data_IF_740800793438
#
_entry.id   IF_740800793438
#
_cell.length_a   1.000
_cell.length_b   1.000
_cell.length_c   1.000
_cell.angle_alpha   90.00
_cell.angle_beta   90.00
_cell.angle_gamma   90.00
#
_symmetry.space_group_name_H-M   'P 1'
#
loop_
_entity.id
_entity.type
_entity.pdbx_description
1 polymer ?
#
# COMPACT_ATOMS: atom_id res chain seq x y z
N UNK A 1 15.09 2.36 -20.75
CA UNK A 1 13.96 2.35 -20.74
C UNK A 1 13.80 0.06 -19.77
N UNK A 2 13.43 0.30 -18.79
CA UNK A 2 13.13 -0.90 -18.01
C UNK A 2 12.36 -1.43 -18.86
N UNK A 3 12.65 -3.43 -18.51
CA UNK A 3 11.68 -4.58 -18.84
C UNK A 3 10.19 -4.38 -19.09
N UNK A 4 9.97 -3.75 -17.76
CA UNK A 4 8.56 -3.75 -17.70
C UNK A 4 7.64 -2.65 -18.70
N UNK A 5 8.05 -1.39 -19.44
CA UNK A 5 7.69 -1.34 -20.87
C UNK A 5 7.24 -1.88 -21.87
N UNK A 6 7.96 -3.28 -21.80
CA UNK A 6 7.70 -3.83 -22.98
C UNK A 6 6.52 -5.04 -22.80
N UNK A 7 6.19 -5.60 -20.92
CA UNK A 7 5.20 -6.28 -20.90
C UNK A 7 3.93 -5.55 -20.49
N UNK A 8 3.77 -4.30 -20.36
CA UNK A 8 2.74 -3.16 -20.47
C UNK A 8 1.89 -3.53 -21.54
N UNK A 9 2.09 -3.73 -22.47
CA UNK A 9 0.99 -3.72 -23.46
C UNK A 9 0.36 -5.20 -24.00
N UNK A 10 0.73 -6.02 -23.35
CA UNK A 10 -0.14 -7.49 -23.37
C UNK A 10 -1.52 -7.70 -22.06
N UNK A 11 -1.73 -6.34 -21.10
CA UNK A 11 -2.42 -6.38 -20.36
C UNK A 11 -2.96 -5.25 -19.82
N UNK A 12 -3.74 -4.37 -20.81
CA UNK A 12 -4.44 -3.26 -20.97
C UNK A 12 -4.69 -2.42 -19.55
N UNK A 13 -5.46 -3.53 -18.96
CA UNK A 13 -6.20 -3.31 -17.59
C UNK A 13 -6.04 -3.37 -16.61
N UNK A 14 -4.89 -4.09 -15.98
CA UNK A 14 -4.07 -3.80 -15.03
C UNK A 14 -2.86 -2.33 -15.12
N UNK A 15 -2.94 -2.04 -16.18
CA UNK A 15 -2.45 -0.74 -16.32
C UNK A 15 -2.64 0.42 -16.29
N UNK A 16 -4.01 0.93 -16.67
CA UNK A 16 -4.04 2.27 -16.27
C UNK A 16 -3.85 2.85 -14.72
N UNK A 17 -4.27 1.77 -13.88
CA UNK A 17 -3.86 1.62 -12.11
C UNK A 17 -2.23 1.67 -11.86
N UNK A 18 -1.44 0.70 -13.39
CA UNK A 18 -0.14 0.70 -13.30
C UNK A 18 0.38 2.20 -13.75
N UNK A 19 0.08 3.14 -14.25
CA UNK A 19 0.79 3.95 -14.72
C UNK A 19 0.65 5.54 -14.02
N UNK A 20 -0.56 5.49 -13.24
CA UNK A 20 -0.28 6.15 -11.68
C UNK A 20 0.62 5.61 -11.06
N UNK A 21 0.49 4.43 -10.45
CA UNK A 21 1.18 3.78 -9.34
C UNK A 21 2.96 3.95 -9.99
N UNK A 22 3.25 3.78 -11.16
CA UNK A 22 4.73 4.28 -11.86
C UNK A 22 4.97 5.51 -10.99
N UNK A 23 3.88 6.34 -11.59
CA UNK A 23 4.41 8.15 -11.07
C UNK A 23 4.70 7.94 -10.20
N UNK A 24 3.61 7.45 -8.87
CA UNK A 24 4.12 7.55 -7.63
C UNK A 24 5.46 7.37 -7.22
N UNK A 25 5.84 6.17 -7.84
CA UNK A 25 6.79 5.30 -7.46
C UNK A 25 8.24 6.04 -7.79
N UNK A 26 8.11 6.35 -9.16
CA UNK A 26 9.22 7.30 -10.00
C UNK A 26 9.30 9.03 -8.90
N UNK A 27 8.28 9.07 -8.59
CA UNK A 27 7.96 10.98 -7.57
C UNK A 27 8.71 10.03 -5.89
N UNK A 28 8.73 9.84 -5.53
CA UNK A 28 9.03 9.01 -4.33
C UNK A 28 10.84 8.66 -4.57
N UNK A 29 11.52 8.28 -5.52
CA UNK A 29 12.57 7.48 -5.73
C UNK A 29 13.50 9.37 -6.17
N UNK A 30 12.75 10.15 -7.20
CA UNK A 30 13.03 11.18 -7.15
C UNK A 30 13.14 12.39 -6.50
N UNK A 31 12.58 11.75 -5.26
CA UNK A 31 12.27 12.53 -4.04
C UNK A 31 13.26 12.83 -2.94
N UNK A 32 13.56 11.99 -2.84
CA UNK A 32 14.09 10.98 -1.32
C UNK A 32 15.32 10.47 -1.73
N UNK A 33 16.52 10.40 -0.82
CA UNK A 33 17.47 9.34 -0.91
C UNK A 33 17.00 7.92 -0.74
N UNK A 34 18.05 6.96 -1.07
CA UNK A 34 17.58 5.67 -0.66
C UNK A 34 17.91 5.33 0.60
N UNK A 35 17.28 4.30 0.93
CA UNK A 35 17.79 4.01 2.68
C UNK A 35 19.16 3.89 2.64
N UNK A 36 19.92 3.07 1.91
CA UNK A 36 21.17 3.23 1.92
C UNK A 36 22.09 4.39 2.15
N UNK A 37 21.69 5.40 1.09
CA UNK A 37 22.49 6.65 1.20
C UNK A 37 22.07 7.51 2.60
N UNK A 38 20.70 7.46 3.12
CA UNK A 38 20.00 7.89 4.11
C UNK A 38 20.97 7.10 5.37
N UNK A 39 21.37 6.15 5.59
CA UNK A 39 22.07 5.34 6.46
C UNK A 39 23.51 5.71 6.47
N UNK A 40 24.21 5.82 5.44
CA UNK A 40 25.35 6.44 5.05
C UNK A 40 25.36 7.82 5.47
N UNK A 41 25.22 8.62 5.08
CA UNK A 41 24.78 10.30 5.54
C UNK A 41 25.02 10.29 6.81
N UNK A 42 24.19 9.57 7.41
CA UNK A 42 23.74 9.39 9.28
C UNK A 42 24.74 8.72 9.61
N UNK A 43 26.21 8.28 9.01
CA UNK A 43 27.38 7.56 9.54
C UNK A 43 26.27 5.86 9.98
N UNK A 44 25.31 6.00 10.05
CA UNK A 44 24.69 4.43 11.03
C UNK A 44 25.21 3.39 9.82
N UNK A 45 24.89 2.05 10.68
CA UNK A 45 25.35 0.85 10.54
C UNK A 45 23.97 -0.09 9.93
N UNK A 46 24.14 -0.92 8.60
CA UNK A 46 23.15 -1.96 8.69
C UNK A 46 23.63 -3.47 8.20
N UNK A 47 23.57 -4.14 8.74
CA UNK A 47 23.53 -5.30 8.22
C UNK A 47 22.61 -6.47 8.26
N UNK A 48 23.00 -7.65 7.96
CA UNK A 48 22.02 -9.31 8.37
C UNK A 48 22.60 -9.38 9.69
N UNK A 49 21.64 -10.15 10.33
CA UNK A 49 22.32 -11.14 11.82
C UNK A 49 23.58 -11.93 11.22
N UNK A 50 23.81 -12.82 12.31
CA UNK A 50 24.48 -13.82 12.09
C UNK A 50 23.95 -15.11 11.06
N UNK A 51 25.50 -16.09 10.58
CA UNK A 51 24.58 -17.02 9.91
C UNK A 51 25.10 -18.27 10.69
N UNK A 52 24.51 -19.38 11.46
CA UNK A 52 24.74 -20.19 11.71
C UNK A 52 25.76 -21.23 10.73
N UNK A 53 27.06 -21.79 11.22
CA UNK A 53 27.69 -23.06 10.57
C UNK A 53 28.69 -23.51 11.34
N UNK A 54 29.13 -24.28 10.55
CA UNK A 54 29.92 -25.38 11.31
C UNK A 54 31.66 -24.47 11.69
N UNK A 55 31.76 -23.56 11.71
CA UNK A 55 32.92 -22.82 12.25
C UNK A 55 32.94 -22.20 13.02
N UNK A 56 33.27 -22.73 14.22
CA UNK A 56 33.35 -22.16 15.66
C UNK A 56 34.23 -20.85 15.91
N UNK A 57 33.60 -19.76 15.16
CA UNK A 57 33.46 -18.28 15.93
C UNK A 57 33.39 -18.16 17.48
N UNK A 58 34.15 -17.89 17.95
CA UNK A 58 33.83 -17.29 19.75
C UNK A 58 33.86 -15.83 19.29
N UNK A 59 32.79 -15.34 19.64
CA UNK A 59 32.78 -13.62 20.02
C UNK A 59 32.31 -13.22 21.27
N UNK A 60 33.53 -13.02 22.41
CA UNK A 60 33.51 -12.83 23.61
C UNK A 60 32.63 -11.68 24.20
N UNK A 61 31.91 -10.82 23.34
CA UNK A 61 30.91 -10.27 24.05
C UNK A 61 29.51 -10.68 23.43
N UNK A 62 29.25 -11.62 23.50
CA UNK A 62 27.85 -12.21 22.95
C UNK A 62 27.54 -13.55 23.74
N UNK A 63 28.16 -13.41 24.88
CA UNK A 63 27.87 -14.02 25.86
C UNK A 63 26.82 -13.64 27.01
N UNK A 64 25.39 -14.66 27.25
CA UNK A 64 24.66 -13.93 27.97
C UNK A 64 23.38 -12.91 27.26
N UNK A 65 23.60 -12.41 26.09
CA UNK A 65 23.03 -12.20 25.41
C UNK A 65 21.79 -12.50 25.22
N UNK A 66 20.42 -11.87 25.13
CA UNK A 66 19.95 -12.23 24.33
C UNK A 66 19.63 -12.76 22.59
N UNK A 67 18.95 -13.24 22.38
CA UNK A 67 18.72 -14.09 20.78
C UNK A 67 17.13 -13.64 20.80
N UNK A 68 17.20 -13.12 19.56
CA UNK A 68 16.10 -12.34 19.26
C UNK A 68 15.44 -13.85 17.89
N UNK A 69 14.56 -14.52 18.40
CA UNK A 69 14.01 -15.11 17.28
C UNK A 69 13.18 -14.78 16.12
N UNK A 70 13.50 -14.74 15.22
CA UNK A 70 12.49 -14.36 13.27
C UNK A 70 10.99 -14.73 13.87
N UNK A 71 10.55 -15.66 14.46
CA UNK A 71 9.54 -16.32 14.66
C UNK A 71 8.93 -16.00 15.81
N UNK A 72 9.37 -15.23 16.77
CA UNK A 72 8.28 -14.53 17.90
C UNK A 72 8.75 -12.91 18.01
N UNK A 73 9.29 -12.64 16.20
CA UNK A 73 9.31 -11.51 16.66
C UNK A 73 7.61 -10.67 16.39
N UNK A 74 7.44 -9.39 16.87
CA UNK A 74 6.60 -8.43 17.13
C UNK A 74 6.70 -6.89 16.18
N UNK A 75 6.00 -6.15 15.51
CA UNK A 75 6.26 -4.70 15.50
C UNK A 75 6.11 -4.14 16.97
N UNK A 76 7.31 -2.86 17.20
CA UNK A 76 7.35 -1.70 18.46
C UNK A 76 7.20 -2.93 19.85
N UNK A 77 7.48 -4.28 20.11
CA UNK A 77 7.92 -5.01 21.01
C UNK A 77 8.36 -5.80 20.67
N UNK A 78 9.59 -6.55 21.63
CA UNK A 78 10.44 -7.76 21.76
C UNK A 78 10.57 -8.13 23.03
N UNK A 79 10.24 -9.20 23.26
CA UNK A 79 10.21 -9.85 24.50
C UNK A 79 12.00 -10.33 24.88
N UNK A 80 12.51 -9.98 26.20
CA UNK A 80 14.16 -9.89 26.73
C UNK A 80 14.06 -11.75 27.12
N UNK A 81 13.29 -12.66 26.66
CA UNK A 81 12.99 -13.72 27.29
C UNK A 81 13.86 -15.05 26.86
N UNK A 82 14.12 -14.98 25.64
CA UNK A 82 15.64 -16.18 25.31
C UNK A 82 16.87 -15.75 25.00
N UNK A 83 17.56 -16.33 26.08
CA UNK A 83 18.74 -16.01 26.51
C UNK A 83 19.76 -16.97 25.26
N UNK A 84 20.70 -16.51 24.98
CA UNK A 84 22.20 -17.41 24.31
C UNK A 84 22.58 -18.16 25.06
N UNK A 85 22.72 -19.74 25.14
CA UNK A 85 23.04 -20.25 25.65
C UNK A 85 24.65 -21.07 25.29
N UNK A 86 25.59 -20.57 25.55
CA UNK A 86 26.82 -20.86 25.32
C UNK A 86 27.46 -22.30 24.61
N UNK A 87 26.50 -23.17 24.60
CA UNK A 87 26.75 -24.41 24.13
C UNK A 87 26.77 -24.51 22.57
N UNK A 88 26.25 -23.39 21.80
CA UNK A 88 25.56 -23.68 21.02
C UNK A 88 26.41 -22.31 20.01
N UNK A 89 27.80 -21.72 19.86
CA UNK A 89 28.12 -20.62 19.50
C UNK A 89 28.73 -20.69 18.58
N UNK A 90 28.48 -21.37 17.24
CA UNK A 90 28.93 -21.33 15.67
C UNK A 90 28.37 -20.39 15.21
N UNK A 91 28.92 -19.30 14.84
CA UNK A 91 29.18 -18.39 14.35
C UNK A 91 29.63 -18.12 12.88
N UNK A 92 28.75 -18.70 11.41
CA UNK A 92 29.45 -17.94 10.29
C UNK A 92 29.13 -16.57 10.33
N UNK A 93 29.84 -15.43 9.97
CA UNK A 93 29.82 -14.42 8.98
C UNK A 93 29.52 -13.27 9.96
N UNK A 94 29.84 -13.51 10.99
CA UNK A 94 29.89 -11.94 11.64
C UNK A 94 31.32 -11.18 11.55
N UNK A 95 31.31 -10.01 10.95
CA UNK A 95 32.30 -9.33 10.65
C UNK A 95 32.36 -8.67 11.48
N UNK A 96 33.65 -8.16 12.40
CA UNK A 96 33.64 -7.07 13.19
C UNK A 96 32.91 -5.73 13.02
N UNK A 97 32.87 -5.35 11.75
CA UNK A 97 32.50 -4.42 10.99
C UNK A 97 31.11 -4.32 11.45
N UNK A 98 30.13 -5.11 11.42
CA UNK A 98 28.76 -5.30 11.73
C UNK A 98 28.22 -5.64 13.41
N UNK A 99 29.44 -5.61 14.20
CA UNK A 99 29.30 -5.65 15.38
C UNK A 99 28.54 -4.19 16.08
N UNK A 100 28.17 -3.19 15.82
CA UNK A 100 27.22 -2.41 15.98
C UNK A 100 25.89 -2.67 15.91
N UNK A 101 25.65 -3.21 14.91
CA UNK A 101 23.89 -3.89 14.86
C UNK A 101 23.59 -4.89 15.83
N UNK A 102 24.14 -5.27 16.74
CA UNK A 102 24.18 -5.98 18.17
C UNK A 102 23.85 -5.20 19.39
N UNK A 103 24.35 -3.91 19.48
CA UNK A 103 24.53 -2.81 20.41
C UNK A 103 23.51 -1.69 20.53
N UNK A 104 23.00 -1.82 22.04
CA UNK A 104 21.72 -0.49 21.62
C UNK A 104 22.25 0.65 22.00
N UNK A 105 21.12 1.69 21.08
CA UNK A 105 20.03 1.37 21.12
C UNK A 105 20.46 0.68 19.67
N UNK A 106 19.58 -0.68 18.89
CA UNK A 106 19.21 -0.59 17.36
C UNK A 106 18.12 -1.13 17.06
N UNK A 107 17.95 -1.29 15.09
CA UNK A 107 16.76 -1.39 15.28
C UNK A 107 16.92 -2.41 14.54
N UNK A 108 16.09 -3.85 15.20
CA UNK A 108 15.71 -5.12 13.84
C UNK A 108 14.86 -5.08 13.03
N UNK A 109 14.94 -5.37 11.65
CA UNK A 109 13.76 -5.54 10.94
C UNK A 109 13.85 -6.95 10.58
N UNK A 110 12.43 -7.38 10.17
CA UNK A 110 12.39 -8.87 9.89
C UNK A 110 11.97 -9.00 8.12
N UNK A 111 12.96 -9.76 7.30
CA UNK A 111 13.00 -9.66 6.18
C UNK A 111 11.05 -9.99 5.99
N UNK A 112 10.77 -11.01 6.52
CA UNK A 112 9.27 -11.79 6.00
C UNK A 112 8.19 -10.91 6.27
N UNK A 113 7.28 -11.07 5.66
CA UNK A 113 5.85 -10.31 6.13
C UNK A 113 4.89 -11.08 6.99
N UNK A 114 3.65 -10.27 7.42
CA UNK A 114 3.15 -11.03 7.95
C UNK A 114 1.48 -10.05 7.29
N UNK A 115 1.03 -10.50 6.52
CA UNK A 115 -0.57 -10.32 5.92
C UNK A 115 -0.15 -8.77 4.98
N UNK A 116 1.10 -8.63 4.36
CA UNK A 116 1.66 -8.03 3.59
C UNK A 116 2.30 -6.57 4.31
N UNK A 117 2.39 -6.93 5.75
CA UNK A 117 3.34 -5.87 6.56
C UNK A 117 4.64 -6.06 7.08
N UNK A 118 5.71 -5.83 6.36
CA UNK A 118 7.01 -5.49 7.06
C UNK A 118 7.06 -5.35 8.73
N UNK A 119 7.73 -5.53 9.38
CA UNK A 119 8.03 -5.49 11.30
C UNK A 119 9.29 -5.16 11.87
N UNK A 120 9.45 -3.80 12.01
CA UNK A 120 10.52 -3.60 12.32
C UNK A 120 10.20 -3.01 14.23
N UNK A 121 11.09 -3.09 15.01
CA UNK A 121 11.69 -2.82 16.39
C UNK A 121 12.86 -1.93 16.57
N UNK A 122 12.70 -0.88 17.52
CA UNK A 122 14.17 -0.75 18.18
C UNK A 122 14.15 -1.44 19.98
N UNK A 123 15.34 -1.98 19.81
CA UNK A 123 15.74 -2.76 21.32
C UNK A 123 16.24 -1.26 21.83
N UNK A 124 16.02 -1.38 22.77
CA UNK A 124 17.04 -0.42 24.50
C UNK A 124 18.24 -1.76 24.83
N UNK A 125 18.45 -2.71 23.99
CA UNK A 125 19.28 -3.79 25.48
C UNK A 125 19.79 -4.17 23.41
N UNK A 126 20.93 -4.70 24.48
CA UNK A 126 21.87 -5.54 23.11
C UNK A 126 21.31 -6.57 22.88
N UNK A 127 21.14 -7.54 21.69
CA UNK A 127 20.99 -8.78 21.39
C UNK A 127 21.39 -9.05 20.17
N UNK A 128 21.74 -9.97 20.15
CA UNK A 128 22.08 -11.10 18.65
C UNK A 128 20.92 -11.73 17.93
N UNK A 129 20.82 -11.82 16.92
CA UNK A 129 19.98 -12.29 15.58
C UNK A 129 20.64 -13.09 14.81
N UNK A 130 19.64 -13.86 13.90
CA UNK A 130 20.46 -15.00 12.82
C UNK A 130 20.37 -13.57 11.80
N UNK A 131 20.55 -14.18 10.53
CA UNK A 131 20.62 -13.28 9.29
C UNK A 131 19.08 -13.61 8.58
N UNK A 132 18.03 -14.42 9.39
CA UNK A 132 16.43 -13.40 8.38
C UNK A 132 15.99 -12.30 8.99
N UNK A 133 17.10 -11.34 9.93
CA UNK A 133 17.12 -10.18 10.34
C UNK A 133 18.31 -9.31 10.15
N UNK A 134 17.70 -8.10 10.09
CA UNK A 134 18.01 -7.07 9.34
C UNK A 134 18.64 -6.30 10.85
N UNK A 135 19.85 -5.94 10.75
CA UNK A 135 19.75 -4.93 11.91
C UNK A 135 20.63 -3.44 11.71
N UNK A 136 20.08 -2.35 11.97
CA UNK A 136 20.87 -1.03 11.61
C UNK A 136 20.90 -0.35 13.66
N UNK A 137 22.32 0.11 13.37
CA UNK A 137 22.48 0.83 14.53
C UNK A 137 22.77 2.22 13.91
N UNK A 138 22.49 3.58 14.73
CA UNK A 138 22.33 4.79 15.01
C UNK A 138 21.96 5.33 16.14
N UNK A 139 21.57 6.61 16.09
CA UNK A 139 20.75 7.68 16.83
C UNK A 139 19.57 7.12 17.37
N UNK A 140 19.13 6.96 18.27
CA UNK A 140 18.00 6.47 18.96
C UNK A 140 16.35 6.84 18.52
N UNK A 141 16.36 7.99 18.19
CA UNK A 141 15.40 9.00 17.19
C UNK A 141 15.67 8.95 15.81
N UNK A 142 16.21 8.46 15.54
CA UNK A 142 16.42 8.00 13.92
C UNK A 142 15.95 6.93 13.61
N UNK A 143 16.53 6.01 14.91
CA UNK A 143 15.77 4.63 14.77
C UNK A 143 14.58 4.30 14.70
N UNK A 144 14.14 5.35 15.97
CA UNK A 144 12.44 5.06 15.95
C UNK A 144 11.54 6.00 15.00
N UNK A 145 12.25 6.88 14.11
CA UNK A 145 12.20 7.47 12.67
C UNK A 145 11.59 6.22 11.93
N UNK A 146 12.70 5.81 11.15
CA UNK A 146 12.93 4.70 10.63
C UNK A 146 12.09 2.83 10.74
N UNK A 147 11.86 2.85 12.26
CA UNK A 147 11.53 2.10 12.57
C UNK A 147 9.58 2.06 12.66
N UNK A 148 8.97 3.21 12.30
CA UNK A 148 7.52 3.68 11.88
C UNK A 148 7.06 3.42 10.36
N UNK A 149 8.12 4.08 9.41
CA UNK A 149 8.39 3.82 8.01
C UNK A 149 8.31 1.93 7.76
N UNK A 150 9.41 1.52 8.15
CA UNK A 150 9.12 0.24 8.15
C UNK A 150 8.39 -0.52 8.38
N UNK A 151 7.30 -0.08 9.42
CA UNK A 151 6.03 -1.06 9.73
C UNK A 151 4.93 -0.15 9.05
N UNK A 152 5.13 0.82 8.49
CA UNK A 152 4.36 1.77 7.43
C UNK A 152 3.45 0.75 6.28
N UNK A 153 2.63 1.06 5.74
CA UNK A 153 1.48 0.55 3.90
C UNK A 153 2.63 1.25 3.30
N UNK A 154 3.36 2.63 3.26
CA UNK A 154 4.54 3.07 2.34
C UNK A 154 5.41 2.17 1.60
N UNK A 155 6.03 1.32 2.94
CA UNK A 155 6.76 0.52 2.90
C UNK A 155 6.72 -0.41 2.16
N UNK A 156 5.56 -1.23 2.35
CA UNK A 156 5.67 -2.58 2.18
C UNK A 156 4.58 -2.40 0.20
N UNK A 157 4.01 -1.17 0.33
CA UNK A 157 3.36 -0.77 -1.17
C UNK A 157 4.55 -0.78 -1.92
N UNK A 158 6.00 -0.17 -1.46
CA UNK A 158 7.03 0.33 -2.47
C UNK A 158 7.96 -1.27 -2.75
N UNK A 159 7.53 -1.73 -2.04
CA UNK A 159 8.38 -2.92 -2.14
C UNK A 159 7.47 -4.25 -2.93
N UNK A 160 5.90 -3.82 -2.78
CA UNK A 160 5.28 -4.55 -3.78
C UNK A 160 5.54 -4.53 -4.82
N UNK A 161 6.22 -3.02 -5.45
CA UNK A 161 6.04 -2.43 -6.79
C UNK A 161 7.26 -2.81 -7.20
N UNK A 162 8.50 -3.09 -6.23
CA UNK A 162 9.72 -2.73 -6.93
C UNK A 162 10.77 -4.01 -6.61
N UNK A 163 10.26 -5.22 -5.42
CA UNK A 163 10.71 -6.37 -5.21
C UNK A 163 10.88 -7.18 -6.38
N UNK A 164 12.20 -7.86 -6.62
CA UNK A 164 12.40 -8.50 -7.62
C UNK A 164 12.08 -10.42 -6.97
N UNK A 165 11.44 -10.41 -5.51
CA UNK A 165 12.02 -11.84 -5.21
C UNK A 165 10.30 -12.01 -4.21
N UNK A 166 9.76 -10.75 -3.11
CA UNK A 166 8.25 -10.96 -2.68
C UNK A 166 7.40 -10.72 -3.75
N UNK A 167 6.01 -11.91 -3.45
CA UNK A 167 5.17 -12.13 -4.32
C UNK A 167 5.76 -12.96 -5.38
N UNK A 168 7.06 -13.07 -6.25
CA UNK A 168 7.04 -13.60 -7.40
C UNK A 168 7.97 -15.37 -6.91
N UNK A 169 8.93 -15.21 -6.15
CA UNK A 169 9.92 -16.68 -6.02
C UNK A 169 9.32 -16.91 -4.11
N UNK A 170 9.09 -15.92 -3.58
CA UNK A 170 9.10 -15.94 -1.82
C UNK A 170 8.73 -14.84 -1.17
N UNK A 171 8.22 -14.96 0.18
CA UNK A 171 7.63 -14.28 0.98
C UNK A 171 8.28 -13.64 1.86
N UNK A 172 9.50 -12.86 1.25
CA UNK A 172 10.53 -12.13 1.66
C UNK A 172 11.08 -11.33 0.92
N UNK A 173 11.85 -9.82 1.49
CA UNK A 173 12.54 -9.28 0.94
C UNK A 173 14.15 -9.73 0.81
N UNK A 174 14.76 -9.59 -0.01
CA UNK A 174 16.05 -9.61 0.10
C UNK A 174 17.06 -8.57 0.66
N UNK A 175 17.99 -8.19 1.26
CA UNK A 175 18.32 -6.88 2.02
C UNK A 175 19.14 -5.92 0.93
N UNK A 176 19.26 -6.53 -0.07
CA UNK A 176 19.46 -5.59 -1.08
C UNK A 176 18.30 -4.81 -1.74
N UNK A 177 16.78 -5.28 -1.85
CA UNK A 177 16.10 -4.85 -1.82
C UNK A 177 15.23 -4.02 -0.74
N UNK A 178 15.52 -4.07 0.25
CA UNK A 178 15.01 -3.31 1.46
C UNK A 178 15.76 -1.92 1.47
N UNK A 179 17.15 -2.02 1.18
CA UNK A 179 17.94 -0.49 1.10
C UNK A 179 17.87 0.27 -0.03
N UNK A 180 16.46 -0.35 -0.86
CA UNK A 180 16.44 0.72 -2.18
C UNK A 180 15.19 1.35 -1.32
N UNK A 181 14.05 1.80 -0.77
CA UNK A 181 13.62 2.12 -0.33
C UNK A 181 13.36 3.83 0.08
N UNK A 182 13.04 5.07 -0.68
CA UNK A 182 13.61 6.27 -0.40
C UNK A 182 12.73 6.51 1.01
N UNK A 183 13.94 7.05 1.40
CA UNK A 183 13.86 7.46 3.31
C UNK A 183 13.74 9.19 2.87
N UNK A 184 12.46 9.82 3.23
CA UNK A 184 12.62 11.54 3.47
C UNK A 184 13.47 11.52 4.42
N UNK A 185 13.81 13.02 4.60
CA UNK A 185 14.63 13.27 5.64
C UNK A 185 14.28 14.39 6.64
N UNK A 186 14.14 13.66 7.75
CA UNK A 186 13.21 14.46 9.07
C UNK A 186 13.55 15.76 9.04
N UNK A 187 13.05 16.83 9.53
CA UNK A 187 12.68 17.88 10.67
C UNK A 187 13.37 17.35 11.78
N UNK A 188 13.49 18.78 12.32
CA UNK A 188 13.40 18.21 13.76
C UNK A 188 11.87 18.28 14.43
N UNK A 189 11.49 18.56 14.18
CA UNK A 189 9.75 19.14 14.36
C UNK A 189 9.75 17.34 14.00
N UNK A 190 9.27 16.89 12.53
CA UNK A 190 9.22 15.41 12.11
C UNK A 190 10.09 13.92 13.17
N UNK A 191 10.87 14.15 13.82
CA UNK A 191 12.01 13.65 14.72
C UNK A 191 11.06 13.65 15.87
N UNK A 192 11.01 14.55 17.01
CA UNK A 192 9.86 14.47 17.75
C UNK A 192 8.38 14.10 18.04
N UNK A 193 8.24 14.31 16.90
CA UNK A 193 6.24 13.53 16.81
C UNK A 193 7.00 12.06 16.62
N UNK A 194 7.66 11.20 15.67
CA UNK A 194 8.18 10.07 15.56
C UNK A 194 8.48 9.92 16.72
N UNK A 195 9.53 10.19 17.47
CA UNK A 195 9.97 10.08 19.06
C UNK A 195 8.61 9.74 19.81
N UNK A 196 7.41 10.93 19.94
CA UNK A 196 5.94 10.58 20.38
C UNK A 196 5.02 9.66 20.30
N UNK A 197 4.89 9.86 18.40
CA UNK A 197 4.34 8.27 17.98
C UNK A 197 4.70 6.94 18.40
N UNK A 198 6.03 6.80 18.21
CA UNK A 198 6.74 5.62 18.67
C UNK A 198 6.26 5.23 20.22
N UNK A 199 6.57 5.75 21.14
CA UNK A 199 6.23 5.43 21.99
C UNK A 199 4.54 5.32 22.45
N UNK A 200 4.03 6.30 21.86
CA UNK A 200 2.71 5.92 21.86
C UNK A 200 2.30 4.62 21.54
N UNK A 201 2.54 4.53 20.69
CA UNK A 201 2.58 2.53 20.21
C UNK A 201 3.00 1.59 20.69
N UNK A 202 4.35 1.71 21.25
CA UNK A 202 5.18 0.92 22.48
C UNK A 202 4.03 0.21 23.12
N UNK A 203 3.48 1.70 23.95
CA UNK A 203 2.59 1.66 24.97
C UNK A 203 1.79 1.18 25.18
N UNK A 204 0.40 1.08 24.16
CA UNK A 204 -0.53 1.09 24.03
C UNK A 204 -1.33 0.21 23.05
N UNK A 205 0.03 -0.01 21.90
CA UNK A 205 -0.11 -0.90 21.01
C UNK A 205 -1.53 -0.21 19.66
N UNK A 206 -1.80 1.02 20.29
CA UNK A 206 -2.62 1.74 19.05
C UNK A 206 -1.55 2.35 17.58
N UNK A 207 -1.91 1.29 17.08
CA UNK A 207 -0.78 1.92 15.70
C UNK A 207 -2.01 2.79 14.32
N UNK A 208 -3.02 2.83 15.29
CA UNK A 208 -4.01 3.96 14.34
C UNK A 208 -3.98 5.31 13.33
N UNK A 209 -2.78 6.07 14.14
CA UNK A 209 -1.55 7.15 13.31
C UNK A 209 -0.58 6.75 12.53
N UNK A 210 -0.25 5.04 12.39
CA UNK A 210 1.12 4.97 12.03
C UNK A 210 1.22 5.83 10.33
N UNK A 211 -0.02 5.34 10.04
CA UNK A 211 -0.23 5.27 8.13
C UNK A 211 -0.10 7.09 7.70
N UNK A 212 -1.14 7.51 8.90
CA UNK A 212 -1.35 8.28 8.61
C UNK A 212 0.11 9.84 8.37
N UNK A 213 0.69 9.32 9.67
CA UNK A 213 1.70 10.18 9.90
C UNK A 213 3.01 9.97 8.73
N UNK A 214 2.98 8.61 8.24
CA UNK A 214 4.07 8.18 7.46
C UNK A 214 3.72 8.92 5.87
N UNK A 215 2.40 9.19 5.68
CA UNK A 215 1.85 9.50 4.13
C UNK A 215 1.73 10.85 4.72
N UNK A 216 1.67 11.92 5.67
CA UNK A 216 2.65 13.15 5.78
C UNK A 216 3.91 13.53 5.67
N UNK A 217 4.48 12.03 6.12
CA UNK A 217 6.45 12.15 5.98
C UNK A 217 6.97 12.31 4.54
N UNK A 218 5.80 11.35 3.73
CA UNK A 218 6.09 11.26 1.99
C UNK A 218 5.45 12.79 1.57
N UNK A 219 4.71 13.40 2.18
CA UNK A 219 4.02 14.41 1.52
C UNK A 219 2.82 13.68 0.46
N UNK A 220 2.18 13.16 0.35
CA UNK A 220 1.21 11.82 0.00
C UNK A 220 0.13 12.81 0.08
N UNK A 221 -0.49 12.89 -1.12
CA UNK A 221 -2.05 13.87 -1.63
C UNK A 221 -2.68 12.55 -1.44
N UNK A 222 -4.43 12.94 -0.71
CA UNK A 222 -5.47 11.80 -0.80
C UNK A 222 -5.11 10.60 -1.98
N UNK A 223 -5.18 11.03 -3.14
CA UNK A 223 -5.25 9.94 -3.85
C UNK A 223 -3.92 8.99 -4.07
N UNK A 224 -2.89 9.50 -3.56
CA UNK A 224 -1.67 9.07 -3.65
C UNK A 224 -2.28 7.62 -2.60
N UNK A 225 -2.36 8.56 -1.05
CA UNK A 225 -2.81 7.67 -0.15
C UNK A 225 -3.94 6.01 -0.22
N UNK A 226 -4.75 6.55 -1.42
CA UNK A 226 -6.12 5.59 -1.50
C UNK A 226 -4.88 3.96 -2.50
N UNK A 227 -4.04 4.97 -3.36
CA UNK A 227 -3.42 4.15 -4.46
C UNK A 227 -2.70 2.90 -3.64
N UNK A 228 -1.70 3.59 -2.53
CA UNK A 228 -1.48 2.72 -1.49
C UNK A 228 -1.99 1.82 -0.76
N UNK A 229 -2.80 2.25 0.21
CA UNK A 229 -4.05 1.21 0.07
C UNK A 229 -4.96 0.55 -0.04
N UNK A 230 -5.14 0.38 -1.76
CA UNK A 230 -5.92 -0.36 -2.23
C UNK A 230 -4.83 -1.27 -2.83
N UNK A 231 -3.63 -0.79 -3.16
CA UNK A 231 -2.63 -1.97 -3.84
C UNK A 231 -2.58 -2.64 -2.40
N UNK A 232 -2.19 -2.48 -1.16
CA UNK A 232 -2.40 -3.50 -0.11
C UNK A 232 -3.27 -4.70 0.15
N UNK A 233 -4.81 -3.60 -0.01
CA UNK A 233 -5.73 -4.26 0.67
C UNK A 233 -6.39 -4.92 -0.66
N UNK A 234 -6.17 -4.71 -2.01
CA UNK A 234 -6.83 -5.45 -3.20
C UNK A 234 -5.83 -6.40 -3.91
N UNK A 235 -4.68 -5.87 -4.16
CA UNK A 235 -3.37 -6.34 -4.70
C UNK A 235 -2.67 -7.52 -4.36
N UNK A 236 -2.09 -7.02 -2.69
CA UNK A 236 -1.56 -8.13 -2.23
C UNK A 236 -2.83 -9.23 -1.71
N UNK A 237 -3.68 -8.81 -1.20
CA UNK A 237 -4.97 -9.54 -0.91
C UNK A 237 -4.88 -10.65 -1.86
N UNK A 238 -5.31 -10.56 -2.99
CA UNK A 238 -5.33 -11.21 -4.17
C UNK A 238 -4.32 -12.52 -4.49
N UNK A 239 -3.26 -12.09 -4.51
CA UNK A 239 -1.70 -12.69 -4.32
C UNK A 239 -1.91 -13.84 -3.28
N UNK A 240 -2.56 -13.75 -1.92
CA UNK A 240 -2.20 -14.20 -0.77
C UNK A 240 -3.52 -15.41 -0.63
N UNK A 241 -4.13 -14.63 -0.90
CA UNK A 241 -6.28 -15.04 -0.78
C UNK A 241 -6.16 -16.23 -1.86
N UNK A 242 -5.84 -15.29 -3.28
CA UNK A 242 -6.18 -16.07 -4.32
C UNK A 242 -8.06 -15.74 -4.96
N UNK A 243 -8.87 -17.02 -5.11
CA UNK A 243 -10.23 -16.64 -5.42
C UNK A 243 -10.92 -16.39 -4.03
N UNK A 244 -9.71 -16.56 -2.90
CA UNK A 244 -11.12 -15.82 -1.29
C UNK A 244 -11.25 -15.06 -0.93
N UNK A 245 -9.63 -13.76 -2.53
CA UNK A 245 -9.66 -12.40 -1.53
C UNK A 245 -10.71 -11.84 -1.77
N UNK A 246 -10.64 -10.71 -0.84
CA UNK A 246 -11.38 -9.46 -0.94
C UNK A 246 -12.06 -8.78 -1.90
N UNK A 247 -11.01 -8.88 -2.95
CA UNK A 247 -11.22 -8.05 -4.52
C UNK A 247 -12.35 -8.94 -5.16
N UNK A 248 -12.72 -9.92 -5.59
CA UNK A 248 -13.67 -10.73 -5.83
C UNK A 248 -15.21 -10.67 -5.22
N UNK A 249 -14.96 -10.24 -3.82
CA UNK A 249 -16.32 -10.17 -2.92
C UNK A 249 -17.15 -9.22 -3.45
N UNK A 250 -19.16 -9.10 -3.33
CA UNK A 250 -19.65 -8.34 -3.73
C UNK A 250 -19.57 -7.11 -3.07
N UNK A 251 -19.04 -6.04 -3.46
CA UNK A 251 -19.21 -4.87 -2.60
C UNK A 251 -20.26 -4.43 -1.68
N UNK A 252 -19.79 -3.99 -0.23
CA UNK A 252 -21.18 -3.57 0.86
C UNK A 252 -21.48 -1.85 0.36
N UNK A 253 -22.44 -1.81 0.72
CA UNK A 253 -23.28 -0.18 0.48
C UNK A 253 -22.24 0.88 0.75
N UNK A 254 -21.43 0.54 1.88
CA UNK A 254 -20.10 1.55 2.41
C UNK A 254 -18.85 1.38 1.12
N UNK A 255 -18.85 0.32 1.14
CA UNK A 255 -17.71 0.39 -0.29
C UNK A 255 -18.39 1.37 -1.84
N UNK A 256 -19.65 1.33 -2.12
CA UNK A 256 -20.21 2.31 -2.96
C UNK A 256 -20.45 4.06 -2.56
N UNK A 257 -20.80 3.61 -1.30
CA UNK A 257 -20.24 5.28 -0.41
C UNK A 257 -19.29 5.93 -0.99
N UNK A 258 -17.94 5.04 -0.32
CA UNK A 258 -16.90 5.71 -0.43
C UNK A 258 -16.41 5.75 -1.75
N UNK A 259 -16.75 4.79 -2.65
CA UNK A 259 -16.21 5.28 -4.20
C UNK A 259 -16.84 6.31 -4.70
N UNK A 260 -18.21 6.48 -4.30
CA UNK A 260 -19.01 7.62 -4.48
C UNK A 260 -18.81 9.39 -4.53
N UNK A 261 -18.05 9.35 -2.91
CA UNK A 261 -17.12 10.50 -2.29
C UNK A 261 -16.39 10.76 -3.04
N UNK A 262 -15.63 10.05 -3.15
CA UNK A 262 -14.30 9.82 -3.59
C UNK A 262 -14.21 10.44 -5.31
N UNK A 263 -15.19 9.77 -5.48
CA UNK A 263 -15.27 10.28 -7.57
C UNK A 263 -16.13 11.63 -7.60
N UNK A 264 -17.08 11.99 -6.22
CA UNK A 264 -17.57 13.72 -6.88
C UNK A 264 -16.69 14.48 -6.25
N UNK A 265 -15.92 14.26 -5.11
CA UNK A 265 -14.43 15.04 -4.48
C UNK A 265 -14.16 15.66 -5.53
N UNK A 266 -13.68 14.97 -6.76
CA UNK A 266 -12.36 14.85 -8.20
C UNK A 266 -13.08 15.69 -9.04
N UNK A 267 -14.75 15.41 -9.48
CA UNK A 267 -15.71 15.98 -9.97
C UNK A 267 -15.58 16.99 -9.46
N UNK A 268 -16.51 17.67 -8.59
CA UNK A 268 -16.03 18.69 -8.23
C UNK A 268 -15.22 19.84 -7.89
N UNK A 269 -14.05 19.53 -7.83
CA UNK A 269 -13.01 20.27 -7.70
C UNK A 269 -12.57 20.80 -9.17
N UNK A 270 -12.82 19.50 -10.04
CA UNK A 270 -12.45 20.07 -11.51
C UNK A 270 -13.10 20.50 -12.66
N UNK A 271 -14.93 20.30 -12.06
CA UNK A 271 -15.88 20.74 -12.86
C UNK A 271 -16.50 22.07 -11.88
N UNK A 272 -16.37 22.29 -11.07
CA UNK A 272 -16.85 23.12 -9.58
C UNK A 272 -18.15 22.42 -8.82
N UNK A 273 -17.97 23.30 -7.33
CA UNK A 273 -18.97 22.71 -6.64
C UNK A 273 -20.02 22.98 -6.63
N UNK A 274 -21.17 23.44 -8.18
CA UNK A 274 -22.39 23.63 -8.51
C UNK A 274 -22.48 21.86 -8.99
N UNK A 275 -21.59 21.22 -9.51
CA UNK A 275 -21.92 19.93 -9.91
C UNK A 275 -22.30 19.39 -8.82
N UNK A 276 -23.73 19.03 -9.10
CA UNK A 276 -24.41 18.28 -7.91
C UNK A 276 -25.24 16.95 -8.64
N UNK A 277 -25.15 16.32 -9.22
CA UNK A 277 -26.13 14.78 -10.38
C UNK A 277 -26.99 14.11 -9.23
N UNK A 278 -27.89 13.76 -9.34
CA UNK A 278 -28.56 13.01 -8.47
C UNK A 278 -27.78 11.63 -9.20
N UNK A 279 -27.59 10.86 -7.82
CA UNK A 279 -27.05 9.46 -8.38
C UNK A 279 -27.81 8.15 -7.93
N UNK A 280 -27.46 7.39 -8.50
CA UNK A 280 -28.37 5.77 -8.40
C UNK A 280 -27.68 4.80 -8.53
N UNK A 281 -27.39 4.03 -7.71
CA UNK A 281 -26.74 2.49 -7.77
C UNK A 281 -27.73 0.88 -7.53
N UNK A 282 -27.59 0.90 -9.06
CA UNK A 282 -28.53 -0.68 -9.32
C UNK A 282 -27.81 -1.54 -8.77
N UNK A 283 -27.71 -2.57 -7.31
CA UNK A 283 -26.93 -3.27 -7.26
C UNK A 283 -27.82 -4.89 -6.74
N UNK A 284 -29.06 -4.93 -7.66
CA UNK A 284 -29.55 -6.39 -7.64
C UNK A 284 -29.08 -7.93 -7.89
N UNK A 285 -29.68 -8.83 -7.66
CA UNK A 285 -28.71 -9.88 -8.11
C UNK A 285 -27.80 -9.84 -9.75
N UNK A 286 -27.88 -9.09 -10.27
CA UNK A 286 -27.19 -9.41 -11.42
C UNK A 286 -25.36 -9.00 -11.11
N UNK A 287 -24.69 -9.77 -12.18
CA UNK A 287 -23.20 -9.85 -11.82
C UNK A 287 -22.56 -8.29 -11.96
N UNK A 288 -22.94 -7.49 -12.50
CA UNK A 288 -22.83 -6.41 -12.62
C UNK A 288 -23.35 -5.42 -11.56
N UNK A 289 -23.02 -4.36 -11.53
CA UNK A 289 -23.23 -3.05 -10.42
C UNK A 289 -23.26 -1.50 -11.70
N UNK A 290 -24.57 -0.84 -11.44
CA UNK A 290 -24.33 0.09 -12.32
C UNK A 290 -24.61 1.65 -11.21
N UNK A 291 -23.66 2.56 -11.65
CA UNK A 291 -24.24 3.70 -11.37
C UNK A 291 -24.70 4.74 -12.01
N UNK A 292 -25.65 5.53 -11.88
CA UNK A 292 -26.45 6.10 -12.98
C UNK A 292 -26.22 7.83 -12.23
N UNK A 293 -25.81 8.72 -13.14
CA UNK A 293 -25.45 10.01 -12.74
C UNK A 293 -26.64 10.72 -13.48
N UNK A 294 -27.52 11.14 -12.81
CA UNK A 294 -28.92 12.06 -13.66
C UNK A 294 -28.48 13.68 -13.69
N UNK A 295 -28.19 13.96 -14.93
CA UNK A 295 -27.81 15.57 -14.76
C UNK A 295 -29.03 16.43 -15.41
N UNK A 296 -29.88 17.21 -14.26
CA UNK A 296 -30.83 17.71 -14.94
C UNK A 296 -30.99 19.22 -14.15
N UNK A 297 -31.17 20.46 -14.61
CA UNK A 297 -31.03 21.96 -14.36
C UNK A 297 -31.82 22.08 -12.41
N UNK A 298 -32.47 20.81 -11.53
CA UNK A 298 -32.97 20.64 -10.18
C UNK A 298 -32.05 19.40 -9.72
N UNK A 299 -31.13 19.37 -9.51
CA UNK A 299 -30.94 18.02 -8.75
C UNK A 299 -30.32 18.42 -7.58
N UNK A 300 -30.64 17.79 -6.13
CA UNK A 300 -30.68 17.80 -5.00
C UNK A 300 -29.38 16.89 -5.12
N UNK A 301 -28.78 16.44 -5.52
CA UNK A 301 -27.65 15.87 -4.66
C UNK A 301 -27.22 14.23 -4.22
N UNK A 302 -28.67 13.95 -4.27
CA UNK A 302 -29.13 12.68 -3.29
C UNK A 302 -28.28 11.45 -4.23
N UNK A 303 -27.99 10.50 -3.22
CA UNK A 303 -27.72 9.41 -3.57
C UNK A 303 -28.29 8.17 -3.08
N UNK A 304 -29.04 7.96 -3.84
CA UNK A 304 -29.83 6.54 -3.84
C UNK A 304 -29.39 5.04 -3.99
N UNK A 305 -30.07 3.91 -3.25
CA UNK A 305 -29.16 2.62 -3.39
C UNK A 305 -30.86 1.76 -3.89
N UNK A 306 -30.25 0.83 -5.04
CA UNK A 306 -31.91 -0.29 -5.36
C UNK A 306 -31.09 -1.42 -5.73
N UNK A 307 -31.33 -2.12 -4.53
CA UNK A 307 -31.05 -3.88 -4.45
C UNK A 307 -31.83 -4.94 -4.72
N UNK A 308 -33.15 -4.49 -5.38
CA UNK A 308 -33.80 -5.16 -6.27
C UNK A 308 -33.79 -5.75 -7.86
N UNK A 309 -33.74 -6.69 -8.31
CA UNK A 309 -33.90 -6.90 -9.63
C UNK A 309 -34.56 -6.14 -10.70
N UNK A 310 -36.08 -6.28 -9.95
CA UNK A 310 -36.79 -5.58 -11.17
C UNK A 310 -36.34 -4.03 -11.73
N UNK A 311 -35.77 -3.04 -10.75
CA UNK A 311 -35.02 -1.62 -10.66
C UNK A 311 -34.00 -2.25 -11.91
N UNK A 312 -32.97 -3.16 -11.61
CA UNK A 312 -31.77 -3.35 -11.76
C UNK A 312 -32.17 -3.99 -13.72
N UNK A 313 -32.59 -4.86 -13.81
CA UNK A 313 -33.46 -5.19 -15.21
C UNK A 313 -33.50 -3.82 -16.17
N UNK A 314 -34.85 -3.05 -15.31
CA UNK A 314 -35.19 -1.98 -15.65
C UNK A 314 -34.44 -1.09 -16.07
N UNK A 315 -33.43 -0.56 -15.17
CA UNK A 315 -32.36 0.03 -15.93
C UNK A 315 -31.08 -0.88 -16.81
N UNK A 316 -30.82 -2.14 -16.83
CA UNK A 316 -30.36 -2.63 -17.60
C UNK A 316 -31.12 -2.94 -19.16
N UNK A 317 -32.29 -2.35 -18.99
CA UNK A 317 -33.07 -2.76 -21.20
C UNK A 317 -32.77 -0.78 -21.03
N UNK A 318 -33.24 -0.19 -20.44
CA UNK A 318 -32.69 1.51 -20.47
C UNK A 318 -31.31 1.39 -21.29
N UNK A 319 -30.43 0.66 -20.50
CA UNK A 319 -28.94 0.89 -21.06
C UNK A 319 -28.52 0.10 -22.62
N UNK A 320 -29.31 -1.07 -22.70
CA UNK A 320 -29.38 -2.02 -24.17
C UNK A 320 -29.59 -1.39 -25.30
N UNK A 321 -31.15 -0.99 -24.82
CA UNK A 321 -31.40 0.55 -25.97
C UNK A 321 -30.73 1.47 -26.15
N UNK A 322 -30.23 2.15 -25.65
CA UNK A 322 -29.33 3.03 -25.71
C UNK A 322 -28.03 2.77 -26.61
N UNK A 323 -27.72 1.55 -26.00
CA UNK A 323 -26.28 0.60 -26.75
C UNK A 323 -26.70 0.53 -28.57
N UNK A 324 -28.08 -0.07 -28.29
CA UNK A 324 -28.56 -0.27 -29.54
C UNK A 324 -28.22 0.70 -30.97
N UNK A 325 -28.95 1.81 -30.01
CA UNK A 325 -29.37 3.07 -30.95
C UNK A 325 -27.84 3.91 -31.81
N UNK A 326 -26.59 3.06 -30.84
CA UNK A 326 -25.56 3.55 -31.46
C UNK A 326 -24.53 2.62 -32.22
N UNK A 327 -25.29 1.36 -32.91
CA UNK A 327 -24.39 0.61 -33.12
C UNK A 327 -23.04 -0.28 -33.02
N UNK A 328 -23.02 -0.02 -31.74
CA UNK A 328 -21.07 -0.14 -31.25
C UNK A 328 -21.29 -1.75 -31.34
N UNK A 329 -19.68 -2.16 -32.08
CA UNK A 329 -19.65 -3.90 -31.47
C UNK A 329 -18.49 -3.48 -30.16
N UNK A 330 -19.15 -3.57 -29.28
CA UNK A 330 -18.75 -4.20 -27.96
C UNK A 330 -17.79 -5.05 -27.54
N UNK A 331 -16.62 -4.85 -27.65
CA UNK A 331 -15.88 -5.87 -27.31
C UNK A 331 -15.14 -6.09 -25.75
N UNK A 332 -15.11 -6.91 -25.29
CA UNK A 332 -15.26 -6.68 -24.17
C UNK A 332 -14.50 -5.48 -22.98
N UNK A 333 -15.44 -4.69 -22.74
CA UNK A 333 -14.64 -3.37 -21.98
C UNK A 333 -14.76 -3.83 -20.26
N UNK A 334 -13.47 -3.54 -19.58
CA UNK A 334 -14.09 -3.84 -18.08
C UNK A 334 -14.98 -2.96 -17.19
N UNK A 335 -14.52 -1.79 -17.85
CA UNK A 335 -15.58 -0.43 -17.76
C UNK A 335 -16.30 -0.32 -18.72
N UNK A 336 -18.03 0.38 -18.76
CA UNK A 336 -18.69 0.55 -19.88
C UNK A 336 -18.84 2.02 -19.28
N UNK A 337 -18.96 3.24 -20.16
CA UNK A 337 -19.51 4.53 -19.86
C UNK A 337 -20.49 4.24 -21.07
N UNK A 338 -21.71 4.94 -20.45
CA UNK A 338 -22.59 4.97 -21.94
C UNK A 338 -23.41 6.47 -21.23
N UNK A 339 -23.47 7.41 -22.38
CA UNK A 339 -23.52 8.49 -22.04
C UNK A 339 -25.27 9.09 -22.95
N UNK A 340 -26.03 8.97 -22.32
CA UNK A 340 -27.62 9.24 -22.41
C UNK A 340 -27.64 10.99 -22.70
N UNK A 341 -29.03 10.76 -23.08
CA UNK A 341 -29.22 12.87 -23.05
C UNK A 341 -29.22 13.28 -21.54
N UNK A 342 -29.81 13.11 -20.63
CA UNK A 342 -29.64 13.41 -19.37
C UNK A 342 -28.92 12.71 -18.13
N UNK A 343 -28.15 11.96 -18.72
CA UNK A 343 -27.42 10.44 -18.00
C UNK A 343 -26.48 9.88 -18.51
N UNK A 344 -25.77 9.70 -16.88
CA UNK A 344 -24.42 8.84 -17.20
C UNK A 344 -24.25 8.02 -16.41
N UNK A 345 -24.11 6.36 -17.45
CA UNK A 345 -24.19 5.29 -16.69
C UNK A 345 -22.44 5.01 -16.68
N UNK A 346 -22.22 4.14 -15.57
CA UNK A 346 -20.96 3.53 -15.23
C UNK A 346 -21.29 2.08 -14.66
N UNK A 347 -21.30 1.43 -15.77
CA UNK A 347 -21.25 -0.49 -15.27
C UNK A 347 -20.09 -1.09 -15.35
N UNK A 348 -19.90 -1.49 -14.34
CA UNK A 348 -18.95 -2.15 -13.64
C UNK A 348 -18.96 -3.96 -13.27
N UNK A 349 -18.65 -4.76 -13.51
CA UNK A 349 -18.38 -6.10 -12.25
C UNK A 349 -18.74 -5.70 -11.02
N UNK A 350 -19.45 -6.77 -10.22
CA UNK A 350 -20.20 -6.63 -9.07
C UNK A 350 -18.95 -7.20 -8.01
N UNK A 351 -17.74 -6.87 -8.10
CA UNK A 351 -16.28 -7.01 -7.29
C UNK A 351 -16.27 -5.77 -6.29
N UNK A 352 -15.20 -5.45 -5.40
CA UNK A 352 -14.98 -4.40 -4.69
C UNK A 352 -13.72 -3.81 -5.01
N UNK A 353 -12.89 -5.14 -5.86
CA UNK A 353 -11.81 -4.31 -6.88
C UNK A 353 -12.29 -3.03 -7.52
N UNK A 354 -13.46 -3.10 -8.29
CA UNK A 354 -13.47 -2.05 -9.19
C UNK A 354 -14.21 -0.89 -8.66
N UNK A 355 -14.56 -0.82 -7.11
CA UNK A 355 -15.30 -0.08 -6.74
C UNK A 355 -14.86 0.52 -5.45
N UNK A 356 -13.13 0.42 -5.79
CA UNK A 356 -12.37 0.88 -4.81
C UNK A 356 -12.24 2.34 -5.03
N UNK A 357 -11.35 2.63 -3.89
CA UNK A 357 -11.16 4.72 -4.10
C UNK A 357 -10.23 4.73 -5.37
N UNK A 358 -9.16 3.96 -5.66
CA UNK A 358 -7.89 4.19 -7.03
C UNK A 358 -9.29 3.95 -7.79
N UNK A 359 -9.94 3.49 -8.21
CA UNK A 359 -11.42 3.11 -9.28
C UNK A 359 -11.97 4.21 -9.62
N UNK A 360 -12.59 4.88 -8.14
CA UNK A 360 -13.28 6.36 -8.08
C UNK A 360 -12.41 7.41 -8.81
N UNK A 361 -11.07 7.85 -8.24
CA UNK A 361 -10.31 8.86 -9.10
C UNK A 361 -10.45 8.59 -11.00
N UNK A 362 -9.79 7.10 -11.06
CA UNK A 362 -10.06 6.67 -12.16
C UNK A 362 -10.92 7.33 -13.13
N UNK A 363 -12.21 6.62 -12.98
CA UNK A 363 -13.30 6.96 -13.27
C UNK A 363 -13.45 8.59 -13.73
N UNK A 364 -13.59 9.34 -12.74
CA UNK A 364 -13.68 10.89 -12.66
C UNK A 364 -12.98 11.34 -13.49
N UNK A 365 -11.28 11.04 -13.57
CA UNK A 365 -10.54 11.90 -14.31
C UNK A 365 -10.67 11.10 -16.09
N UNK A 366 -11.00 10.43 -15.80
CA UNK A 366 -11.67 9.55 -17.75
C UNK A 366 -13.08 10.44 -17.61
N UNK A 367 -14.22 10.34 -16.50
CA UNK A 367 -15.37 10.81 -17.49
C UNK A 367 -15.02 12.41 -17.16
N UNK A 368 -14.14 13.60 -16.46
CA UNK A 368 -13.82 14.66 -16.63
C UNK A 368 -13.35 14.77 -18.28
N UNK A 369 -12.29 13.90 -18.60
CA UNK A 369 -11.72 14.16 -19.55
C UNK A 369 -12.25 14.14 -21.07
N UNK A 370 -13.66 13.15 -20.83
CA UNK A 370 -14.85 12.71 -22.09
C UNK A 370 -15.87 13.82 -21.97
N UNK A 371 -16.06 14.82 -20.80
CA UNK A 371 -16.68 15.93 -20.79
C UNK A 371 -16.18 16.89 -21.64
N UNK A 372 -14.58 17.02 -21.28
CA UNK A 372 -13.79 17.92 -21.93
C UNK A 372 -13.76 18.47 -23.48
N UNK A 373 -13.51 16.34 -23.84
CA UNK A 373 -13.52 16.30 -24.93
C UNK A 373 -14.61 16.40 -26.07
N UNK A 374 -15.91 16.47 -25.27
CA UNK A 374 -17.31 16.91 -25.53
C UNK A 374 -17.77 18.39 -25.92
N UNK A 375 -16.32 19.26 -25.28
CA UNK A 375 -16.93 20.34 -25.59
C UNK A 375 -16.14 21.43 -26.10
N UNK A 376 -14.93 20.42 -27.20
CA UNK A 376 -14.17 21.03 -27.61
C UNK A 376 -14.41 20.50 -28.86
#
# INVERSE_FOLDING_TARGET
MPRITREINKFPSIYACAAQRIFNLDKLQSSYPTLDKFLSDHGMKNAEGFKRGNRKLTYDGFDGLPIVDAKEFYPFYMPKEILLNNADNTFERVSNKNLPIFKAPHLIMKQSHRKGRFFASVLDYDAIFNHSLLGISGEERMLKYLCLIINSKVFSYYHLLTSRTWMVERDALEAGDIRTIPIPEPSEEILEKAVELYEHIKMCGDESLLDAFVFDVYRLKDYETYLVTDALDYIYNYFDKKSNSIAFKKPSIEVYRNYYSTFMDILRNSLGQSFTPKASFYIGESPLSILVLSISENNDGNLSFFDNNESTEQCLSQLDSLLTEERYNIYIRRNVRVYGKDSIYIVKPKQEKYWNYSSACRDADELFSDIMKAKG
#
